data_IF_036408062647
#
_entry.id   IF_036408062647
#
_cell.length_a   1.000
_cell.length_b   1.000
_cell.length_c   1.000
_cell.angle_alpha   90.00
_cell.angle_beta   90.00
_cell.angle_gamma   90.00
#
_symmetry.space_group_name_H-M   'P 1'
#
loop_
_entity.id
_entity.type
_entity.pdbx_description
1 polymer ?
#
# COMPACT_ATOMS: atom_id res chain seq x y z
N UNK A 1 16.10 10.39 -30.52
CA UNK A 1 15.53 10.15 -29.66
C UNK A 1 14.26 10.42 -29.74
N UNK A 2 13.10 9.93 -29.30
CA UNK A 2 11.62 9.93 -28.85
C UNK A 2 11.49 10.43 -27.89
N UNK A 3 10.97 12.11 -27.78
CA UNK A 3 10.51 12.77 -26.73
C UNK A 3 9.41 12.45 -26.75
N UNK A 4 8.43 11.71 -26.19
CA UNK A 4 7.22 11.27 -25.49
C UNK A 4 6.73 10.32 -25.39
N UNK A 5 5.48 10.19 -24.99
CA UNK A 5 5.29 8.71 -24.43
C UNK A 5 4.48 8.22 -25.39
N UNK A 6 5.43 6.63 -25.01
CA UNK A 6 5.35 5.67 -25.64
C UNK A 6 4.46 4.42 -25.05
N UNK A 7 3.79 3.27 -26.18
CA UNK A 7 3.19 2.63 -25.73
C UNK A 7 4.09 1.15 -25.30
N UNK A 8 3.23 -0.19 -25.02
CA UNK A 8 4.20 -1.26 -25.18
C UNK A 8 4.21 -1.87 -26.86
N UNK A 9 6.38 -1.79 -26.42
CA UNK A 9 5.97 -2.67 -28.23
C UNK A 9 7.09 -1.50 -28.81
N UNK A 10 6.69 0.05 -28.52
CA UNK A 10 7.02 1.16 -29.20
C UNK A 10 8.99 1.16 -28.82
N UNK A 11 9.70 1.59 -29.81
CA UNK A 11 10.59 1.42 -30.18
C UNK A 11 11.80 2.76 -29.66
N UNK A 12 12.05 2.76 -28.45
CA UNK A 12 12.93 3.67 -27.76
C UNK A 12 14.21 4.29 -27.86
N UNK A 13 14.96 3.54 -28.60
CA UNK A 13 16.41 3.68 -28.97
C UNK A 13 17.12 2.29 -29.45
N UNK A 14 18.39 2.82 -29.94
CA UNK A 14 19.19 1.39 -30.77
C UNK A 14 20.08 1.15 -29.37
N UNK A 15 20.25 -0.35 -29.62
CA UNK A 15 20.81 -1.07 -28.64
C UNK A 15 22.33 -0.81 -29.00
N UNK A 16 22.54 -0.13 -30.37
CA UNK A 16 24.10 0.82 -30.21
C UNK A 16 24.17 1.80 -29.52
N UNK A 17 23.27 2.80 -29.38
CA UNK A 17 23.24 3.81 -28.45
C UNK A 17 23.17 3.57 -27.08
N UNK A 18 22.42 2.72 -26.56
CA UNK A 18 21.86 3.14 -25.44
C UNK A 18 21.94 1.17 -24.47
N UNK A 19 21.54 1.23 -23.39
CA UNK A 19 21.44 -0.14 -23.09
C UNK A 19 20.10 -0.23 -22.20
N UNK A 20 18.73 -0.93 -22.58
CA UNK A 20 17.77 -1.24 -21.98
C UNK A 20 17.76 -1.39 -20.66
N UNK A 21 16.83 -0.88 -19.58
CA UNK A 21 16.54 -0.46 -17.93
C UNK A 21 15.57 -0.35 -18.51
N UNK A 22 14.74 0.09 -16.52
CA UNK A 22 13.62 -0.03 -16.27
C UNK A 22 12.19 0.26 -16.74
N UNK A 23 11.87 -0.90 -17.35
CA UNK A 23 10.50 -0.57 -17.81
C UNK A 23 10.91 -0.87 -19.83
N UNK A 24 12.10 -1.54 -20.02
CA UNK A 24 12.79 -1.54 -21.16
C UNK A 24 13.47 -2.76 -21.44
N UNK A 25 13.01 -3.36 -22.92
CA UNK A 25 13.57 -4.42 -23.43
C UNK A 25 14.17 -4.32 -24.72
N UNK A 26 15.36 -5.55 -25.08
CA UNK A 26 15.91 -5.45 -26.11
C UNK A 26 15.37 -6.40 -27.31
N UNK A 27 15.03 -6.22 -28.19
CA UNK A 27 14.24 -7.08 -29.36
C UNK A 27 14.85 -6.75 -30.54
N UNK A 28 15.48 -7.50 -31.24
CA UNK A 28 15.34 -7.71 -33.03
C UNK A 28 16.74 -6.06 -33.22
N UNK A 29 17.74 -5.84 -32.04
CA UNK A 29 18.93 -4.75 -32.53
C UNK A 29 18.11 -3.21 -31.50
N UNK A 30 16.80 -3.19 -31.19
CA UNK A 30 16.09 -2.10 -30.96
C UNK A 30 15.41 -2.41 -29.10
N UNK A 31 15.88 -1.22 -28.57
CA UNK A 31 15.15 -0.88 -27.48
C UNK A 31 13.63 -0.66 -27.57
N UNK A 32 12.50 -1.70 -26.95
CA UNK A 32 11.31 -1.39 -27.07
C UNK A 32 10.92 -1.28 -25.44
N UNK A 33 9.91 -0.36 -25.71
CA UNK A 33 9.39 -0.29 -24.21
C UNK A 33 8.29 -1.11 -23.73
N UNK A 34 8.01 -1.29 -22.54
CA UNK A 34 6.85 -2.54 -22.04
C UNK A 34 5.86 -2.17 -21.00
N UNK A 35 5.89 -0.64 -21.14
CA UNK A 35 4.73 0.20 -20.79
C UNK A 35 4.25 1.16 -21.19
N UNK A 36 2.88 1.67 -21.15
CA UNK A 36 2.73 3.02 -20.98
C UNK A 36 3.14 4.61 -20.41
N UNK A 37 4.24 4.78 -20.89
CA UNK A 37 4.62 5.90 -19.87
C UNK A 37 5.95 7.33 -21.14
N UNK A 38 6.69 7.95 -20.44
CA UNK A 38 7.42 8.85 -21.18
C UNK A 38 8.68 7.97 -20.64
N UNK A 39 10.02 8.34 -22.04
CA UNK A 39 11.21 7.82 -22.27
C UNK A 39 11.69 8.60 -21.71
N UNK A 40 12.94 8.01 -20.47
CA UNK A 40 13.99 8.93 -19.98
C UNK A 40 15.05 7.82 -20.76
N UNK A 41 16.49 9.35 -20.75
CA UNK A 41 17.28 8.76 -21.47
C UNK A 41 18.88 9.31 -20.69
N UNK A 42 19.72 8.25 -19.70
CA UNK A 42 20.67 8.48 -18.83
C UNK A 42 21.63 8.57 -19.90
N UNK A 43 22.60 9.44 -20.36
CA UNK A 43 23.56 9.78 -21.11
C UNK A 43 24.46 9.18 -20.56
N UNK A 44 24.98 9.90 -19.35
CA UNK A 44 25.69 8.94 -18.69
C UNK A 44 25.87 7.39 -18.87
N UNK A 45 25.00 7.02 -18.20
CA UNK A 45 25.26 5.86 -17.94
C UNK A 45 24.80 4.45 -19.32
N UNK A 46 24.38 5.59 -20.40
CA UNK A 46 24.13 5.55 -21.66
C UNK A 46 22.93 4.22 -21.55
N UNK A 47 21.59 4.40 -20.60
CA UNK A 47 20.87 3.86 -20.21
C UNK A 47 19.28 4.59 -21.12
N UNK A 48 18.82 3.37 -21.49
CA UNK A 48 17.02 4.39 -21.55
C UNK A 48 15.74 3.21 -21.12
N UNK A 49 14.89 4.19 -20.15
CA UNK A 49 14.09 3.69 -19.49
C UNK A 49 12.63 4.64 -19.52
N UNK A 50 11.63 3.72 -19.43
CA UNK A 50 10.42 4.35 -19.66
C UNK A 50 9.40 4.41 -18.09
N UNK A 51 9.33 5.88 -17.84
CA UNK A 51 8.45 6.60 -16.55
C UNK A 51 7.34 6.10 -17.09
N UNK A 52 7.09 4.75 -16.49
CA UNK A 52 5.37 4.13 -17.06
C UNK A 52 4.34 4.95 -15.71
N UNK A 53 3.19 5.02 -16.08
CA UNK A 53 1.92 5.60 -15.50
C UNK A 53 1.94 4.50 -14.51
N UNK A 54 2.59 4.29 -13.77
CA UNK A 54 2.41 3.64 -12.24
C UNK A 54 1.67 3.53 -11.93
N UNK A 55 0.90 2.23 -11.98
CA UNK A 55 -0.43 1.75 -10.93
C UNK A 55 0.88 1.43 -9.56
N UNK A 56 0.55 1.98 -8.35
CA UNK A 56 1.38 1.55 -7.22
C UNK A 56 1.50 -0.11 -7.42
N UNK A 57 2.51 -0.27 -7.84
CA UNK A 57 2.32 -1.94 -7.30
C UNK A 57 3.36 -2.12 -6.09
N UNK A 58 3.05 -2.71 -4.92
CA UNK A 58 3.20 -2.85 -3.85
C UNK A 58 4.67 -3.87 -3.66
N UNK A 59 5.58 -3.20 -2.85
CA UNK A 59 6.86 -3.87 -2.43
C UNK A 59 6.89 -3.67 -1.72
N UNK A 60 8.38 -4.76 -0.93
CA UNK A 60 8.13 -5.00 0.26
C UNK A 60 8.43 -3.93 1.03
N UNK A 61 8.52 -3.74 2.14
CA UNK A 61 8.77 -2.62 3.29
C UNK A 61 8.07 -1.25 3.14
N UNK A 62 6.87 -1.49 1.48
CA UNK A 62 5.79 -0.50 1.90
C UNK A 62 5.33 0.32 2.73
N UNK A 63 4.64 1.07 3.29
CA UNK A 63 3.64 1.75 3.67
C UNK A 63 2.48 1.51 3.05
N UNK A 64 1.39 0.95 4.01
CA UNK A 64 0.00 0.65 3.20
C UNK A 64 -1.28 1.45 4.25
N UNK A 65 -1.88 2.00 3.78
CA UNK A 65 -2.85 2.30 3.99
C UNK A 65 -4.25 1.67 3.28
N UNK A 66 -5.16 1.31 4.56
CA UNK A 66 -6.29 0.19 3.83
C UNK A 66 -7.45 0.04 5.00
N UNK A 67 -8.78 -0.06 4.56
CA UNK A 67 -9.40 -0.49 5.53
C UNK A 67 -9.32 -2.35 5.78
N UNK A 68 -10.21 -2.92 7.08
CA UNK A 68 -9.99 -3.70 7.11
C UNK A 68 -11.51 -4.44 6.92
N UNK A 69 -11.15 -5.47 5.96
CA UNK A 69 -12.29 -6.13 5.12
C UNK A 69 -12.64 -7.11 5.59
N UNK A 70 -12.33 -8.25 5.93
CA UNK A 70 -12.64 -9.56 6.86
C UNK A 70 -11.55 -9.81 7.94
N UNK A 71 -12.39 -10.09 9.02
CA UNK A 71 -11.29 -11.27 9.76
C UNK A 71 -12.39 -12.77 10.04
N UNK A 72 -11.08 -13.36 9.85
CA UNK A 72 -11.20 -14.64 10.17
C UNK A 72 -10.01 -15.10 11.66
N UNK A 73 -10.74 -16.56 12.37
CA UNK A 73 -10.08 -16.81 13.32
C UNK A 73 -8.06 -15.97 13.84
N UNK A 74 -7.44 -15.73 13.05
CA UNK A 74 -6.14 -15.27 13.21
C UNK A 74 -5.83 -15.00 11.95
N UNK A 75 -6.80 -14.54 10.87
CA UNK A 75 -6.45 -13.60 9.51
C UNK A 75 -6.70 -12.79 9.84
N UNK A 76 -6.59 -11.29 9.53
CA UNK A 76 -7.09 -10.26 8.81
C UNK A 76 -6.87 -10.09 7.75
N UNK A 77 -7.83 -9.78 7.03
CA UNK A 77 -8.00 -9.16 5.31
C UNK A 77 -8.15 -7.78 5.56
N UNK A 78 -7.18 -7.13 4.75
CA UNK A 78 -7.08 -4.96 4.98
C UNK A 78 -6.91 -5.11 3.33
N UNK A 79 -8.11 -4.65 3.16
CA UNK A 79 -8.06 -3.59 1.07
C UNK A 79 -7.48 -2.49 1.29
N UNK A 80 -6.70 -2.69 0.44
CA UNK A 80 -5.33 -1.57 0.62
C UNK A 80 -5.71 -0.14 -0.72
N UNK A 81 -6.08 0.69 0.09
CA UNK A 81 -6.18 2.23 -0.42
C UNK A 81 -5.01 2.70 -1.06
N UNK A 82 -3.99 3.00 -0.28
CA UNK A 82 -2.97 3.84 -0.56
C UNK A 82 -1.80 3.10 -0.31
N UNK A 83 -0.70 3.05 -1.33
CA UNK A 83 0.60 3.00 -0.76
C UNK A 83 1.89 4.09 -0.68
N UNK A 84 2.37 4.17 0.37
CA UNK A 84 3.83 5.15 0.29
C UNK A 84 2.82 6.59 -0.08
N UNK A 85 1.69 6.95 0.57
CA UNK A 85 1.09 7.99 0.69
C UNK A 85 0.33 8.40 -1.09
N UNK A 86 0.47 7.13 -1.94
CA UNK A 86 0.07 7.33 -3.47
C UNK A 86 -1.19 6.50 -3.02
N UNK A 87 -2.44 6.97 -4.26
CA UNK A 87 -3.59 6.47 -3.87
C UNK A 87 -3.58 5.26 -5.14
N UNK A 88 -4.14 4.38 -4.63
CA UNK A 88 -4.07 2.67 -5.70
C UNK A 88 -5.58 2.12 -5.75
N UNK A 89 -5.82 2.52 -6.99
CA UNK A 89 -7.24 1.95 -7.67
C UNK A 89 -7.31 0.22 -7.84
N UNK A 90 -6.05 -0.02 -7.94
CA UNK A 90 -5.89 -1.46 -7.90
C UNK A 90 -6.72 -2.37 -6.36
N UNK A 91 -8.14 -2.95 -6.65
CA UNK A 91 -8.38 -3.11 -5.47
C UNK A 91 -7.58 -4.72 -5.22
N UNK A 92 -6.10 -4.20 -4.10
CA UNK A 92 -5.37 -5.28 -3.70
C UNK A 92 -5.66 -5.63 -2.49
N UNK A 93 -6.01 -6.87 -2.35
CA UNK A 93 -6.12 -7.86 -0.66
C UNK A 93 -4.92 -7.69 -0.29
N UNK A 94 -4.68 -7.61 1.32
CA UNK A 94 -3.61 -7.38 1.73
C UNK A 94 -3.82 -8.76 3.05
N UNK A 95 -2.94 -9.45 3.38
CA UNK A 95 -3.30 -10.62 4.83
C UNK A 95 -2.12 -10.77 5.65
N UNK A 96 -2.33 -10.43 6.83
CA UNK A 96 -1.87 -10.44 7.93
C UNK A 96 -2.50 -11.82 9.21
N UNK A 97 -1.16 -12.49 9.28
CA UNK A 97 -1.58 -13.24 10.03
C UNK A 97 -1.39 -13.46 11.47
N UNK A 98 -1.79 -13.46 12.51
CA UNK A 98 -2.02 -13.04 13.93
C UNK A 98 -1.07 -14.49 14.00
N UNK A 99 0.62 -15.12 14.94
CA UNK A 99 1.29 -15.54 15.49
C UNK A 99 0.96 -15.48 16.81
N UNK A 100 0.21 -14.60 17.57
CA UNK A 100 -0.05 -14.32 19.20
C UNK A 100 -1.02 -15.20 20.06
N UNK A 101 -0.93 -14.91 21.15
CA UNK A 101 -2.05 -15.46 22.56
C UNK A 101 -3.09 -14.34 21.71
N UNK A 102 -3.07 -13.28 21.51
CA UNK A 102 -4.19 -12.26 21.03
C UNK A 102 -4.64 -12.48 19.58
N UNK A 103 -6.22 -12.69 19.67
CA UNK A 103 -6.90 -13.00 18.80
C UNK A 103 -7.09 -12.04 17.41
N UNK A 104 -7.00 -11.44 16.44
CA UNK A 104 -7.56 -10.32 15.73
C UNK A 104 -8.45 -9.54 16.25
N UNK A 105 -9.69 -10.26 16.35
CA UNK A 105 -10.87 -9.84 16.21
C UNK A 105 -10.99 -9.37 17.63
N UNK A 106 -9.59 -9.26 18.68
CA UNK A 106 -9.60 -7.73 19.93
C UNK A 106 -8.69 -6.86 19.63
N UNK A 107 -8.43 -6.98 18.38
CA UNK A 107 -7.63 -5.83 18.36
C UNK A 107 -8.24 -5.08 16.70
N UNK A 108 -8.58 -5.79 16.10
CA UNK A 108 -9.37 -4.64 14.96
C UNK A 108 -10.75 -5.03 15.12
N UNK A 109 -11.23 -4.34 13.69
CA UNK A 109 -12.70 -5.27 13.24
C UNK A 109 -13.17 -4.58 11.96
N UNK A 110 -13.89 -5.18 11.03
CA UNK A 110 -14.31 -4.64 10.12
C UNK A 110 -14.29 -3.37 9.87
N UNK A 111 -14.05 -2.85 8.82
CA UNK A 111 -14.34 -0.80 8.62
C UNK A 111 -13.25 -0.36 9.50
N UNK A 112 -12.27 -0.84 10.43
CA UNK A 112 -11.27 -0.06 10.69
C UNK A 112 -10.39 0.13 9.50
N UNK A 113 -9.91 1.49 9.74
CA UNK A 113 -8.80 1.91 8.93
C UNK A 113 -7.52 1.70 9.23
N UNK A 114 -6.41 1.08 9.00
CA UNK A 114 -5.44 0.66 9.44
C UNK A 114 -4.25 1.21 8.23
N UNK A 115 -2.71 1.11 9.25
CA UNK A 115 -2.00 1.36 8.71
C UNK A 115 -0.89 0.29 8.58
N UNK A 116 -0.46 -0.10 7.42
CA UNK A 116 0.44 -1.93 8.44
C UNK A 116 1.79 -1.33 6.80
N UNK A 117 2.74 -2.61 6.97
CA UNK A 117 4.09 -2.25 6.05
C UNK A 117 4.19 -3.66 5.80
N UNK A 118 4.12 -3.61 4.20
CA UNK A 118 4.22 -4.99 3.17
C UNK A 118 5.29 -5.44 4.12
N UNK A 119 4.98 -7.00 4.19
CA UNK A 119 6.53 -7.38 4.95
C UNK A 119 7.05 -8.99 4.06
N UNK A 120 6.02 -9.55 2.69
CA UNK A 120 6.44 -9.61 1.75
C UNK A 120 5.75 -10.11 0.80
N UNK A 121 5.65 -10.86 -0.70
CA UNK A 121 4.48 -10.83 -1.85
C UNK A 121 5.40 -12.30 -2.46
N UNK A 122 4.18 -13.36 -1.63
CA UNK A 122 4.44 -14.34 -2.11
C UNK A 122 3.42 -15.23 -2.42
N UNK A 123 2.92 -16.02 -3.72
CA UNK A 123 2.53 -17.04 -4.02
C UNK A 123 0.58 -16.31 -4.26
N UNK A 124 0.87 -14.27 -4.97
CA UNK A 124 0.25 -13.99 -5.45
C UNK A 124 -0.66 -13.43 -3.72
N UNK A 125 -0.28 -13.57 -2.82
CA UNK A 125 -0.65 -12.62 -1.48
C UNK A 125 0.44 -11.42 -1.25
N UNK A 126 -0.39 -10.31 -0.45
CA UNK A 126 0.47 -9.88 0.08
C UNK A 126 0.09 -9.87 1.77
N UNK A 127 1.61 -10.19 2.35
CA UNK A 127 1.43 -10.00 3.12
C UNK A 127 1.66 -9.19 4.00
N UNK A 128 0.65 -8.57 5.15
CA UNK A 128 1.28 -7.25 5.98
C UNK A 128 1.92 -7.62 7.26
N UNK A 129 2.39 -6.34 8.05
CA UNK A 129 2.82 -6.57 9.19
C UNK A 129 2.16 -5.43 10.14
N UNK A 130 2.08 -5.54 11.83
CA UNK A 130 1.91 -4.19 12.35
C UNK A 130 2.79 -4.09 13.56
N UNK A 131 3.69 -4.60 12.94
CA UNK A 131 4.85 -4.70 14.31
C UNK A 131 5.57 -3.73 15.11
N UNK A 132 5.56 -2.54 13.98
CA UNK A 132 6.24 -1.38 14.97
C UNK A 132 4.68 -0.44 15.09
N UNK A 133 5.15 0.98 16.35
CA UNK A 133 4.66 1.31 17.14
C UNK A 133 3.73 2.53 15.89
N UNK A 134 4.08 2.64 14.51
CA UNK A 134 3.05 3.79 13.95
C UNK A 134 2.47 2.94 13.38
N UNK A 135 2.10 1.60 13.31
CA UNK A 135 1.49 0.63 12.61
C UNK A 135 0.15 0.05 13.44
N UNK A 136 -0.99 0.35 12.94
CA UNK A 136 -2.11 -0.24 13.70
C UNK A 136 -3.17 0.68 12.99
N UNK A 137 -4.26 0.42 13.94
CA UNK A 137 -5.65 1.20 13.62
C UNK A 137 -5.41 2.91 13.41
N UNK A 138 -5.41 3.59 12.13
CA UNK A 138 -5.33 5.07 12.29
C UNK A 138 -6.95 5.89 12.58
N UNK A 139 -7.54 5.13 12.02
CA UNK A 139 -9.33 5.87 12.45
C UNK A 139 -10.19 4.49 12.08
N UNK A 140 -11.81 4.69 13.05
CA UNK A 140 -12.48 4.13 13.46
C UNK A 140 -13.81 4.45 13.95
N UNK A 141 -14.71 3.71 13.89
CA UNK A 141 -16.22 4.50 14.69
C UNK A 141 -16.53 3.48 15.08
N UNK A 142 -17.01 4.05 16.17
CA UNK A 142 -17.63 2.53 17.49
C UNK A 142 -18.78 2.04 16.62
N UNK A 143 -18.34 0.72 16.96
CA UNK A 143 -19.22 -0.92 16.92
C UNK A 143 -20.36 -1.00 17.08
N UNK A 144 -20.90 -0.35 17.63
CA UNK A 144 -21.96 -0.70 19.15
C UNK A 144 -23.28 0.71 18.03
N UNK A 145 -22.83 1.86 18.13
CA UNK A 145 -24.13 3.20 17.77
C UNK A 145 -23.31 3.66 16.29
N UNK A 146 -21.88 3.08 15.75
CA UNK A 146 -20.92 4.06 14.56
C UNK A 146 -20.45 5.31 15.19
N UNK A 147 -20.70 5.67 16.29
CA UNK A 147 -20.36 7.34 16.18
C UNK A 147 -19.01 7.34 16.48
N UNK A 148 -18.53 8.86 16.94
CA UNK A 148 -16.89 8.82 17.03
C UNK A 148 -16.19 8.17 18.47
N UNK A 149 -15.18 8.03 17.77
CA UNK A 149 -14.44 7.86 18.89
C UNK A 149 -13.18 8.33 19.55
N UNK A 150 -12.68 8.11 20.47
CA UNK A 150 -11.48 9.10 21.41
C UNK A 150 -10.56 7.79 21.68
N UNK A 151 -9.59 8.07 21.72
CA UNK A 151 -8.24 7.23 22.22
C UNK A 151 -8.38 7.84 23.72
N UNK A 152 -8.37 7.06 25.03
CA UNK A 152 -8.44 6.62 26.24
C UNK A 152 -6.91 6.54 26.44
N UNK A 153 -6.06 5.60 26.41
CA UNK A 153 -5.19 4.57 26.31
C UNK A 153 -4.50 4.16 24.87
N UNK A 154 -3.27 3.57 25.11
CA UNK A 154 -2.55 3.10 23.95
C UNK A 154 -3.20 2.07 23.11
N UNK A 155 -3.81 1.31 23.86
CA UNK A 155 -4.71 0.13 23.03
C UNK A 155 -6.26 0.15 23.32
N UNK A 156 -6.86 1.56 23.78
CA UNK A 156 -8.18 1.59 24.29
C UNK A 156 -8.88 3.05 23.80
N UNK A 157 -10.18 2.89 23.43
CA UNK A 157 -10.92 3.97 22.51
C UNK A 157 -12.20 3.82 23.37
N UNK A 158 -12.88 5.60 23.52
CA UNK A 158 -14.35 5.14 23.95
C UNK A 158 -14.89 6.01 22.88
N UNK A 159 -16.13 5.35 22.86
CA UNK A 159 -17.09 6.58 22.06
C UNK A 159 -17.75 7.55 22.68
N UNK A 160 -18.01 8.20 21.97
CA UNK A 160 -18.49 9.69 22.87
C UNK A 160 -19.33 9.82 22.86
N UNK A 161 -20.71 8.61 21.88
CA UNK A 161 -21.70 8.34 21.65
C UNK A 161 -22.52 7.77 23.46
N UNK A 162 -22.13 7.05 23.04
CA UNK A 162 -22.97 5.34 23.70
C UNK A 162 -21.74 4.79 24.81
N UNK A 163 -20.97 5.49 25.10
CA UNK A 163 -19.86 5.42 26.11
C UNK A 163 -19.00 4.17 26.15
N UNK A 164 -19.56 3.31 25.18
CA UNK A 164 -18.85 1.94 24.97
C UNK A 164 -16.68 1.92 24.78
N UNK A 165 -16.44 1.22 25.70
CA UNK A 165 -14.78 1.34 25.84
C UNK A 165 -15.09 0.01 25.17
N UNK A 166 -13.74 -0.42 24.41
CA UNK A 166 -13.12 -1.27 23.15
C UNK A 166 -12.00 -1.25 23.09
N UNK A 167 -10.92 -2.21 22.93
CA UNK A 167 -9.54 -2.51 23.18
C UNK A 167 -9.39 -2.56 21.46
N UNK A 168 -8.17 -1.90 20.69
CA UNK A 168 -7.87 -1.87 19.37
C UNK A 168 -6.27 -1.49 19.38
N UNK A 169 -5.24 -2.21 18.61
CA UNK A 169 -4.01 -1.91 18.30
C UNK A 169 -4.01 -0.49 17.78
N UNK A 170 -3.86 0.67 18.56
CA UNK A 170 -4.03 1.90 17.88
C UNK A 170 -2.46 2.33 17.01
N UNK A 171 -2.40 2.82 16.27
CA UNK A 171 -0.76 3.61 16.08
C UNK A 171 -0.80 4.40 16.75
N UNK A 172 0.17 5.03 16.98
CA UNK A 172 0.97 5.99 17.61
C UNK A 172 0.59 7.32 17.34
N UNK A 173 0.27 8.00 16.13
CA UNK A 173 -0.88 9.28 15.71
C UNK A 173 -2.13 8.90 15.31
N UNK A 174 -2.52 7.78 16.03
CA UNK A 174 -4.19 7.92 16.20
C UNK A 174 -4.94 8.99 15.96
N UNK A 175 -6.04 9.37 14.91
CA UNK A 175 -6.84 10.29 14.67
C UNK A 175 -6.27 11.80 13.96
N UNK A 176 -5.23 11.40 13.55
CA UNK A 176 -4.80 12.05 12.87
C UNK A 176 -4.82 12.09 11.41
N UNK A 177 -6.08 13.18 10.87
CA UNK A 177 -6.45 12.63 9.56
C UNK A 177 -6.01 13.29 8.26
N UNK A 178 -5.03 13.85 8.51
CA UNK A 178 -3.89 14.58 7.97
C UNK A 178 -3.85 13.21 6.61
N UNK A 179 -3.52 12.06 7.10
CA UNK A 179 -2.49 11.32 6.61
C UNK A 179 -3.69 10.95 6.01
N UNK A 180 -5.23 10.19 6.00
CA UNK A 180 -6.52 10.38 4.72
C UNK A 180 -6.65 11.30 4.00
N UNK A 181 -6.40 12.53 3.93
CA UNK A 181 -6.50 13.51 2.65
C UNK A 181 -5.44 13.81 2.04
N UNK A 182 -3.97 13.31 2.11
CA UNK A 182 -2.80 13.23 1.44
C UNK A 182 -3.29 11.74 0.38
N UNK A 183 -3.87 10.89 0.35
CA UNK A 183 -4.22 10.01 -0.36
C UNK A 183 -5.19 9.83 -2.13
#
# INVERSE_FOLDING_TARGET
>A
MRSGSVLPGDEVAMIEEFLPSINTYEYDGYIRSTGIGRVVYDVKSRAVSVNTLKDVLPEKGDHVIGFVYALQANIVTVRILSINGRSSNARLDSVYISKGKVKPYQLFRVGDIVRARILALLNGYIYITFKDDDLGVIYTKCSSCGGDVVKINDDEIKCIECNTISTRRLAKDYGNIDVLTTC
#
